data_IF_360996917985
#
_entry.id   IF_360996917985
#
_cell.length_a   1.000
_cell.length_b   1.000
_cell.length_c   1.000
_cell.angle_alpha   90.00
_cell.angle_beta   90.00
_cell.angle_gamma   90.00
#
_symmetry.space_group_name_H-M   'P 1'
#
loop_
_entity.id
_entity.type
_entity.pdbx_description
1 polymer ?
#
# COMPACT_ATOMS: atom_id res chain seq x y z
N UNK A 1 -51.24 -3.33 50.72
CA UNK A 1 -50.37 -4.60 49.55
C UNK A 1 -49.63 -3.36 48.98
N UNK A 2 -47.99 -3.08 49.07
CA UNK A 2 -47.00 -2.20 48.02
C UNK A 2 -46.55 -3.21 46.94
N UNK A 3 -46.95 -3.41 46.14
CA UNK A 3 -46.15 -3.64 44.50
C UNK A 3 -44.84 -3.22 44.38
N UNK A 4 -43.83 -4.10 44.40
CA UNK A 4 -42.32 -3.26 44.42
C UNK A 4 -42.39 -3.94 42.43
N UNK A 5 -42.31 -3.01 41.70
CA UNK A 5 -41.78 -3.51 40.69
C UNK A 5 -40.35 -3.90 40.31
N UNK A 6 -39.99 -4.55 39.80
CA UNK A 6 -38.34 -4.91 39.65
C UNK A 6 -37.95 -4.96 38.58
N UNK A 7 -37.38 -3.63 38.14
CA UNK A 7 -36.61 -3.26 37.01
C UNK A 7 -35.33 -4.18 36.90
N UNK A 8 -35.94 -4.97 35.70
CA UNK A 8 -34.48 -5.79 34.85
C UNK A 8 -33.53 -4.80 34.32
N UNK A 9 -32.92 -4.13 34.59
CA UNK A 9 -31.59 -4.08 33.75
C UNK A 9 -30.65 -4.79 32.51
N UNK A 10 -31.20 -4.49 31.45
CA UNK A 10 -30.22 -5.82 30.72
C UNK A 10 -29.18 -5.68 30.08
N UNK A 11 -28.05 -5.18 30.63
CA UNK A 11 -26.88 -4.37 29.98
C UNK A 11 -26.37 -5.09 29.15
N UNK A 12 -27.01 -5.08 27.88
CA UNK A 12 -26.38 -5.60 26.53
C UNK A 12 -24.21 -4.88 26.62
N UNK A 13 -23.87 -5.61 26.75
CA UNK A 13 -22.48 -5.87 26.68
C UNK A 13 -21.94 -6.15 25.19
N UNK A 14 -21.84 -4.79 24.42
CA UNK A 14 -21.58 -5.15 23.25
C UNK A 14 -19.82 -5.40 23.46
N UNK A 15 -19.67 -6.96 23.17
CA UNK A 15 -18.41 -6.77 22.69
C UNK A 15 -18.07 -6.34 21.33
N UNK A 16 -17.16 -5.41 21.31
CA UNK A 16 -16.46 -4.55 20.81
C UNK A 16 -15.13 -6.11 20.10
N UNK A 17 -15.56 -6.94 19.14
CA UNK A 17 -14.62 -8.08 18.67
C UNK A 17 -13.16 -6.97 18.06
N UNK A 18 -11.79 -7.40 17.86
CA UNK A 18 -10.96 -6.57 18.02
C UNK A 18 -11.00 -7.13 16.53
N UNK A 19 -11.06 -6.20 15.88
CA UNK A 19 -10.58 -6.10 14.14
C UNK A 19 -9.62 -6.50 13.79
N UNK A 20 -9.70 -7.89 13.64
CA UNK A 20 -8.27 -8.58 13.36
C UNK A 20 -8.02 -7.99 12.19
N UNK A 21 -6.93 -7.26 11.47
CA UNK A 21 -6.67 -6.88 10.58
C UNK A 21 -6.32 -8.37 9.81
N UNK A 22 -7.57 -7.86 8.30
CA UNK A 22 -7.68 -9.12 7.45
C UNK A 22 -6.90 -8.76 6.47
N UNK A 23 -5.79 -9.58 5.96
CA UNK A 23 -5.17 -9.54 4.50
C UNK A 23 -5.95 -9.04 3.93
N UNK A 24 -5.47 -8.02 3.25
CA UNK A 24 -6.15 -7.14 1.91
C UNK A 24 -6.21 -8.36 0.60
N UNK A 25 -7.13 -8.51 0.06
CA UNK A 25 -7.34 -9.69 -1.28
C UNK A 25 -7.92 -8.09 -2.01
N UNK A 26 -8.07 -9.63 -2.99
CA UNK A 26 -8.46 -8.96 -4.26
C UNK A 26 -10.44 -8.67 -4.37
N UNK A 27 -10.56 -7.41 -4.77
CA UNK A 27 -11.68 -7.15 -3.80
C UNK A 27 -12.24 -6.09 -3.16
N UNK A 28 -11.25 -6.48 -2.02
CA UNK A 28 -11.55 -5.97 -0.69
C UNK A 28 -11.36 -3.80 -1.10
N UNK A 29 -11.85 -3.03 -0.22
CA UNK A 29 -11.15 -1.70 -0.62
C UNK A 29 -10.12 -1.35 0.01
N UNK A 30 -9.17 -1.35 -0.06
CA UNK A 30 -8.01 -1.40 0.45
C UNK A 30 -8.09 -0.47 1.85
N UNK A 31 -7.71 -0.50 3.46
CA UNK A 31 -7.80 0.24 4.26
C UNK A 31 -6.83 1.16 4.42
N UNK A 32 -6.99 2.74 4.66
CA UNK A 32 -6.31 3.76 4.48
C UNK A 32 -5.32 4.07 5.11
N UNK A 33 -4.08 4.36 5.15
CA UNK A 33 -3.14 4.58 5.83
C UNK A 33 -3.18 6.10 6.03
N UNK A 34 -1.88 6.85 7.08
CA UNK A 34 -1.64 7.88 7.21
C UNK A 34 -0.20 7.90 7.20
N UNK A 35 0.70 8.36 5.88
CA UNK A 35 2.01 8.35 6.38
C UNK A 35 2.64 9.68 5.52
N UNK A 36 4.08 9.43 5.89
CA UNK A 36 5.07 10.31 5.75
C UNK A 36 6.12 10.64 4.53
N UNK A 37 5.98 11.50 3.65
CA UNK A 37 7.02 11.64 2.95
C UNK A 37 8.80 12.00 3.30
N UNK A 38 10.02 11.78 2.69
CA UNK A 38 11.35 11.72 3.66
C UNK A 38 11.63 13.90 3.75
N UNK A 39 10.07 14.71 3.35
CA UNK A 39 10.10 16.09 3.49
C UNK A 39 9.18 16.91 4.66
N UNK A 40 8.49 15.52 5.33
CA UNK A 40 7.60 15.19 6.18
C UNK A 40 5.57 15.40 5.81
N UNK A 41 5.82 15.99 4.49
CA UNK A 41 4.17 15.96 3.96
C UNK A 41 3.99 14.42 4.26
N UNK A 42 2.38 14.57 4.70
CA UNK A 42 1.53 13.67 4.82
C UNK A 42 0.79 13.45 3.51
N UNK A 43 0.44 12.06 3.47
CA UNK A 43 -0.33 11.10 2.46
C UNK A 43 -1.30 10.22 2.88
N UNK A 44 -2.55 10.25 1.95
CA UNK A 44 -3.50 9.00 2.44
C UNK A 44 -3.83 8.61 1.23
N UNK A 45 -4.73 7.20 0.81
CA UNK A 45 -5.09 6.81 -0.01
C UNK A 45 -5.78 8.23 -0.79
N UNK A 46 -6.45 9.17 -0.04
CA UNK A 46 -7.29 9.74 -0.41
C UNK A 46 -6.44 11.02 -0.52
N UNK A 47 -5.27 11.17 -0.35
CA UNK A 47 -4.38 12.55 -1.27
C UNK A 47 -5.05 12.86 -2.59
N UNK A 48 -4.88 14.34 -2.57
CA UNK A 48 -4.94 14.66 -4.35
C UNK A 48 -4.09 14.00 -5.35
N UNK A 49 -2.70 13.95 -4.75
CA UNK A 49 -2.08 12.97 -6.25
C UNK A 49 -2.48 11.96 -6.55
N UNK A 50 -3.39 10.92 -5.77
CA UNK A 50 -3.97 9.80 -5.84
C UNK A 50 -5.30 9.47 -6.09
N UNK A 51 -5.94 10.63 -6.21
CA UNK A 51 -7.45 10.50 -6.55
C UNK A 51 -7.80 10.45 -8.02
N UNK A 52 -8.96 9.75 -8.70
CA UNK A 52 -9.29 8.99 -9.91
C UNK A 52 -7.99 8.31 -10.53
N UNK A 53 -7.02 7.94 -9.56
CA UNK A 53 -5.76 6.83 -10.16
C UNK A 53 -5.76 5.77 -9.99
N UNK A 54 -5.30 5.11 -10.47
CA UNK A 54 -4.70 3.50 -10.50
C UNK A 54 -3.63 3.90 -9.50
N UNK A 55 -3.09 3.23 -8.67
CA UNK A 55 -1.84 2.92 -7.95
C UNK A 55 -1.18 1.50 -8.47
N UNK A 56 -0.19 1.95 -8.56
CA UNK A 56 0.59 0.53 -8.06
C UNK A 56 1.56 0.89 -7.31
N UNK A 57 1.51 0.25 -5.93
CA UNK A 57 2.33 0.34 -4.80
C UNK A 57 3.26 -0.63 -4.52
N UNK A 58 4.38 -0.21 -4.06
CA UNK A 58 5.49 -1.09 -3.62
C UNK A 58 5.75 -0.95 -2.21
N UNK A 59 5.11 -2.23 -1.19
CA UNK A 59 5.97 -1.82 0.14
C UNK A 59 7.34 -2.96 0.12
N UNK A 60 8.16 -2.19 0.50
CA UNK A 60 9.51 -2.38 0.12
C UNK A 60 10.24 -2.35 1.39
N UNK A 61 11.22 -3.30 1.80
CA UNK A 61 12.01 -3.72 2.87
C UNK A 61 13.50 -3.14 1.89
N UNK A 62 14.00 -1.64 3.31
CA UNK A 62 15.58 -1.51 2.42
C UNK A 62 16.38 -2.57 2.22
N UNK A 63 16.37 -3.49 2.46
CA UNK A 63 17.52 -4.54 2.59
C UNK A 63 17.20 -5.56 1.07
N UNK A 64 15.74 -5.23 1.01
CA UNK A 64 14.94 -5.90 -0.36
C UNK A 64 14.79 -5.09 -1.44
N UNK A 65 15.39 -3.79 -1.77
CA UNK A 65 15.26 -2.56 -2.68
C UNK A 65 15.72 -3.56 -3.98
N UNK A 66 16.30 -4.00 -4.24
CA UNK A 66 16.45 -4.27 -5.28
C UNK A 66 15.62 -5.89 -6.17
N UNK A 67 14.65 -6.75 -5.06
CA UNK A 67 14.27 -7.59 -5.34
C UNK A 67 13.03 -7.72 -6.38
N UNK A 68 12.65 -6.63 -6.58
CA UNK A 68 11.26 -6.57 -7.74
C UNK A 68 12.02 -5.14 -8.60
N UNK A 69 13.52 -4.05 -8.70
CA UNK A 69 13.71 -3.88 -9.59
C UNK A 69 13.10 -4.23 -11.32
N UNK A 70 13.23 -5.40 -11.66
CA UNK A 70 12.59 -5.53 -13.26
C UNK A 70 11.02 -5.54 -12.95
N UNK A 71 10.30 -5.59 -12.10
CA UNK A 71 9.08 -5.11 -12.87
C UNK A 71 8.98 -3.55 -12.62
N UNK A 72 9.47 -2.83 -11.72
CA UNK A 72 9.59 -1.19 -11.92
C UNK A 72 10.65 -1.13 -13.37
N UNK A 73 11.62 -1.77 -13.71
CA UNK A 73 11.52 -1.32 -15.12
C UNK A 73 10.29 -1.51 -16.55
N UNK A 74 9.91 -2.52 -16.15
CA UNK A 74 8.84 -3.11 -17.01
C UNK A 74 7.84 -1.86 -16.81
N UNK A 75 7.26 -1.80 -15.72
CA UNK A 75 6.52 -0.78 -15.48
C UNK A 75 6.60 0.78 -16.32
N UNK A 76 8.13 1.28 -15.83
CA UNK A 76 8.80 2.58 -16.59
C UNK A 76 8.37 2.53 -17.89
N UNK A 77 8.93 1.34 -18.83
CA UNK A 77 9.33 1.43 -19.90
C UNK A 77 8.16 0.75 -20.65
N UNK A 78 6.43 0.74 -20.42
CA UNK A 78 5.32 0.63 -20.87
C UNK A 78 4.80 1.88 -21.01
N UNK A 79 4.69 2.21 -22.43
CA UNK A 79 3.86 3.28 -22.92
C UNK A 79 2.22 3.27 -22.68
N UNK A 80 2.10 2.59 -22.34
CA UNK A 80 0.51 2.64 -21.85
C UNK A 80 -0.07 3.08 -21.12
N UNK A 81 0.86 2.94 -20.08
CA UNK A 81 0.82 3.58 -19.02
C UNK A 81 0.58 5.43 -18.83
N UNK A 82 -0.70 5.78 -18.88
CA UNK A 82 -0.96 7.27 -18.19
C UNK A 82 -0.27 7.37 -16.76
N UNK A 83 0.65 8.03 -16.85
CA UNK A 83 1.12 8.57 -15.56
C UNK A 83 1.12 10.02 -14.84
N UNK A 84 0.44 11.10 -15.96
CA UNK A 84 0.20 12.27 -15.68
C UNK A 84 -1.18 12.48 -15.61
N UNK A 85 -1.95 11.11 -15.64
CA UNK A 85 -3.43 11.45 -15.26
C UNK A 85 -3.90 10.40 -14.55
N UNK A 86 -3.79 9.08 -15.28
CA UNK A 86 -4.50 8.01 -14.75
C UNK A 86 -4.10 6.77 -13.99
N UNK A 87 -2.69 7.15 -13.62
CA UNK A 87 -1.91 5.62 -13.23
C UNK A 87 -0.69 6.65 -12.09
N UNK A 88 -0.69 5.94 -11.17
CA UNK A 88 0.65 6.61 -10.43
C UNK A 88 1.16 5.72 -9.43
N UNK A 89 2.21 5.56 -9.94
CA UNK A 89 3.63 4.59 -8.89
C UNK A 89 4.01 5.43 -7.38
N UNK A 90 3.79 4.43 -7.07
CA UNK A 90 3.87 4.72 -5.28
C UNK A 90 4.48 3.92 -4.93
N UNK A 91 5.88 4.16 -3.87
CA UNK A 91 6.21 3.73 -2.78
C UNK A 91 6.89 3.42 -1.33
N UNK A 92 6.22 2.25 -0.94
CA UNK A 92 6.34 3.04 0.51
C UNK A 92 7.41 1.86 1.31
N UNK A 93 8.15 2.65 1.95
CA UNK A 93 9.61 1.85 2.57
C UNK A 93 9.16 1.49 4.15
N UNK A 94 9.58 0.29 4.46
CA UNK A 94 9.91 -0.09 5.72
C UNK A 94 10.57 0.06 6.39
N UNK A 95 11.09 1.03 7.01
CA UNK A 95 12.26 1.71 8.09
C UNK A 95 11.76 0.93 9.19
N UNK A 96 10.86 -0.02 9.54
CA UNK A 96 11.23 -0.54 11.10
C UNK A 96 12.17 -1.54 11.00
N UNK A 97 11.75 -2.44 9.85
CA UNK A 97 12.56 -4.15 9.75
C UNK A 97 13.96 -3.82 9.02
N UNK A 98 14.56 -2.30 8.75
CA UNK A 98 15.98 -2.28 7.97
C UNK A 98 16.87 -2.25 8.83
N UNK A 99 17.95 -2.31 8.90
CA UNK A 99 19.29 -2.13 9.45
C UNK A 99 20.17 -1.72 8.59
N UNK A 100 19.83 -0.71 7.61
CA UNK A 100 20.67 -0.08 7.27
C UNK A 100 20.68 1.37 8.13
N UNK A 101 21.86 2.19 8.26
CA UNK A 101 21.89 3.41 8.06
C UNK A 101 20.88 4.45 7.35
N UNK A 102 20.64 5.42 8.18
CA UNK A 102 19.58 6.55 7.56
C UNK A 102 20.05 6.97 6.63
N UNK A 103 21.24 7.54 6.59
CA UNK A 103 22.06 8.19 5.44
C UNK A 103 22.09 7.10 4.17
N UNK A 104 22.24 5.67 4.16
CA UNK A 104 21.94 4.88 3.15
C UNK A 104 20.84 5.34 2.39
N UNK A 105 19.42 4.77 3.79
CA UNK A 105 17.96 4.92 3.22
C UNK A 105 17.99 5.74 2.46
N UNK A 106 17.95 6.99 2.74
CA UNK A 106 18.06 9.07 2.53
C UNK A 106 18.61 8.56 1.08
N UNK A 107 19.53 7.87 0.27
CA UNK A 107 20.14 8.09 -0.64
C UNK A 107 19.47 7.28 -1.46
N UNK A 108 18.81 5.80 -1.27
CA UNK A 108 18.11 4.80 -1.71
C UNK A 108 17.17 5.55 -2.21
N UNK A 109 16.14 6.46 -1.65
CA UNK A 109 14.95 6.91 -1.51
C UNK A 109 14.98 8.14 -2.49
N UNK A 110 16.22 8.95 -2.47
CA UNK A 110 16.81 10.23 -3.70
C UNK A 110 17.17 9.33 -4.82
N UNK A 111 17.68 8.21 -4.91
CA UNK A 111 18.24 7.41 -6.30
C UNK A 111 16.57 6.98 -6.52
N UNK A 112 15.48 6.24 -6.05
CA UNK A 112 14.71 5.62 -6.55
C UNK A 112 13.21 7.06 -6.99
N UNK A 113 13.84 7.85 -6.26
CA UNK A 113 12.65 8.75 -6.73
C UNK A 113 12.70 9.65 -7.97
N UNK A 114 14.14 9.79 -7.99
CA UNK A 114 15.02 10.54 -9.33
C UNK A 114 14.82 9.36 -10.28
N UNK A 115 15.22 8.25 -10.43
CA UNK A 115 14.37 7.22 -11.46
C UNK A 115 13.27 7.21 -12.13
N UNK A 116 11.94 6.79 -11.09
CA UNK A 116 10.69 6.74 -11.30
C UNK A 116 9.81 7.55 -11.31
N UNK A 117 9.88 8.83 -10.59
CA UNK A 117 9.21 9.56 -10.47
C UNK A 117 8.31 9.44 -9.29
N UNK A 118 8.34 8.27 -8.70
CA UNK A 118 7.40 8.06 -7.82
C UNK A 118 7.32 8.91 -6.35
N UNK A 119 6.18 8.78 -5.84
CA UNK A 119 6.31 9.29 -4.50
C UNK A 119 6.47 8.00 -3.84
N UNK A 120 7.30 8.38 -2.40
CA UNK A 120 8.02 7.25 -1.55
C UNK A 120 7.69 7.86 -0.35
N UNK A 121 7.22 6.86 0.60
CA UNK A 121 6.35 7.27 1.82
C UNK A 121 7.49 6.28 2.75
N UNK A 122 7.34 6.46 4.09
CA UNK A 122 8.29 6.36 5.40
C UNK A 122 7.24 5.33 6.14
N UNK A 123 7.05 4.08 5.95
CA UNK A 123 6.30 2.93 7.30
C UNK A 123 7.79 3.30 8.44
N UNK A 124 7.72 3.20 9.51
CA UNK A 124 8.52 3.60 10.73
C UNK A 124 7.53 2.61 11.75
N UNK A 125 6.65 2.11 11.86
CA UNK A 125 5.80 1.08 12.48
C UNK A 125 5.25 0.06 12.10
N UNK A 126 5.29 -0.41 10.91
CA UNK A 126 4.80 -1.53 10.50
C UNK A 126 3.25 -1.17 10.01
N UNK A 127 2.96 0.13 9.89
CA UNK A 127 1.31 0.47 9.84
C UNK A 127 0.62 -0.50 8.58
N UNK A 128 1.34 0.33 7.33
CA UNK A 128 0.83 -0.80 5.73
C UNK A 128 1.11 -1.99 6.04
N UNK A 129 1.89 -2.38 7.08
CA UNK A 129 2.18 -4.10 6.55
C UNK A 129 1.22 -4.95 7.28
N UNK A 130 0.53 -3.73 8.47
CA UNK A 130 -0.23 -4.66 10.02
C UNK A 130 -1.49 -4.95 9.13
N UNK A 131 -1.90 -3.49 8.43
CA UNK A 131 -3.05 -3.22 7.77
C UNK A 131 -3.30 -3.88 6.53
N UNK A 132 -2.76 -4.42 5.73
CA UNK A 132 -3.09 -5.07 4.91
C UNK A 132 -2.77 -6.65 4.48
N UNK A 133 -1.83 -7.07 5.85
CA UNK A 133 -1.27 -8.04 6.12
C UNK A 133 -0.26 -8.50 5.24
N UNK A 134 0.83 -7.15 4.75
CA UNK A 134 1.85 -7.78 3.85
C UNK A 134 2.87 -8.65 4.28
N UNK A 135 3.94 -9.06 3.72
CA UNK A 135 5.11 -9.40 4.04
C UNK A 135 6.44 -8.46 4.46
N UNK A 136 6.99 -8.99 5.45
CA UNK A 136 7.95 -8.17 6.66
C UNK A 136 9.18 -8.88 5.74
N UNK A 137 10.20 -8.07 5.50
CA UNK A 137 11.70 -8.65 4.49
C UNK A 137 11.57 -9.01 2.92
N UNK A 138 10.63 -8.40 2.63
CA UNK A 138 10.16 -8.51 0.76
C UNK A 138 9.71 -7.22 0.33
N UNK A 139 9.93 -7.17 -0.62
CA UNK A 139 8.86 -6.13 -1.93
C UNK A 139 7.77 -6.78 -2.45
N UNK A 140 6.44 -6.58 -2.19
CA UNK A 140 5.59 -6.90 -2.41
C UNK A 140 4.86 -5.35 -3.17
N UNK A 141 3.82 -6.34 -3.90
CA UNK A 141 3.59 -5.35 -4.65
C UNK A 141 1.31 -5.37 -5.26
N UNK A 142 1.20 -4.06 -4.96
CA UNK A 142 -0.70 -4.27 -4.32
C UNK A 142 -0.77 -3.26 -6.04
N UNK A 143 -1.88 -3.51 -6.50
CA UNK A 143 -2.52 -2.56 -7.32
C UNK A 143 -3.85 -2.22 -7.01
N UNK A 144 -4.00 -0.97 -7.03
CA UNK A 144 -5.34 -0.20 -6.67
C UNK A 144 -6.23 0.52 -7.73
N UNK A 145 -6.94 0.02 -7.87
CA UNK A 145 -7.82 0.67 -8.58
C UNK A 145 -8.25 2.53 -8.50
N UNK A 146 -9.01 3.17 -9.07
CA UNK A 146 -9.68 4.58 -8.98
C UNK A 146 -10.61 4.58 -7.64
N UNK A 147 -10.91 3.61 -7.36
CA UNK A 147 -11.80 3.51 -6.05
C UNK A 147 -11.09 2.89 -4.61
N UNK A 148 -10.07 3.14 -5.39
CA UNK A 148 -8.99 2.06 -3.92
C UNK A 148 -9.22 0.74 -3.40
N UNK A 149 -9.77 0.05 -4.98
CA UNK A 149 -10.21 -1.46 -4.88
C UNK A 149 -9.08 -2.13 -5.18
N UNK A 150 -8.55 -2.85 -3.98
CA UNK A 150 -7.55 -4.21 -4.80
C UNK A 150 -7.61 -4.85 -6.08
N UNK A 151 -7.01 -4.41 -6.92
CA UNK A 151 -7.10 -5.28 -8.07
C UNK A 151 -6.06 -6.35 -8.65
N UNK A 152 -5.26 -6.40 -7.40
CA UNK A 152 -3.60 -7.34 -7.74
C UNK A 152 -2.63 -6.98 -6.33
N UNK A 153 -1.88 -7.95 -5.58
CA UNK A 153 -1.72 -8.53 -5.02
C UNK A 153 -0.57 -9.61 -4.81
N UNK A 154 0.62 -9.21 -4.74
CA UNK A 154 1.57 -10.21 -4.52
C UNK A 154 3.06 -10.28 -3.74
N UNK A 155 2.93 -11.10 -3.08
CA UNK A 155 4.43 -10.67 -1.93
C UNK A 155 5.27 -11.83 -2.11
N UNK A 156 6.34 -10.80 -2.75
CA UNK A 156 7.95 -11.70 -2.68
C UNK A 156 8.81 -10.99 -4.12
N UNK A 157 9.14 -11.62 -4.69
CA UNK A 157 9.58 -11.61 -5.62
C UNK A 157 8.65 -12.11 -6.85
N UNK A 158 8.43 -11.09 -7.90
CA UNK A 158 7.58 -11.12 -9.20
C UNK A 158 7.84 -12.19 -9.88
N UNK A 159 7.66 -13.70 -10.40
CA UNK A 159 7.70 -13.78 -11.34
C UNK A 159 7.99 -13.42 -13.01
N UNK A 160 8.24 -13.63 -13.93
CA UNK A 160 7.58 -12.74 -15.35
C UNK A 160 6.55 -12.79 -15.89
N UNK A 161 5.77 -13.50 -15.73
CA UNK A 161 4.16 -13.78 -16.03
C UNK A 161 3.52 -13.18 -15.24
N UNK A 162 4.25 -13.00 -13.72
CA UNK A 162 2.78 -12.14 -12.98
C UNK A 162 3.60 -10.42 -13.40
N UNK A 163 4.45 -9.97 -14.19
CA UNK A 163 4.78 -8.80 -14.25
C UNK A 163 3.84 -8.18 -15.34
N UNK A 164 3.34 -9.14 -16.15
CA UNK A 164 2.69 -8.91 -17.51
C UNK A 164 1.06 -9.07 -16.63
N UNK A 165 0.96 -9.50 -16.32
CA UNK A 165 -0.44 -9.58 -15.31
C UNK A 165 -0.31 -8.29 -14.66
N UNK A 166 0.33 -8.07 -13.65
CA UNK A 166 -0.20 -6.28 -13.35
C UNK A 166 -0.35 -5.37 -13.94
N UNK A 167 0.83 -5.53 -15.35
CA UNK A 167 0.42 -4.42 -16.14
C UNK A 167 -0.54 -4.29 -16.85
N UNK A 168 -1.18 -5.23 -17.14
CA UNK A 168 -2.56 -5.22 -18.10
C UNK A 168 -3.40 -5.29 -17.04
N UNK A 169 -3.34 -5.57 -16.13
CA UNK A 169 -4.25 -4.99 -14.50
C UNK A 169 -4.34 -3.57 -14.26
N UNK A 170 -2.91 -3.02 -14.33
CA UNK A 170 -3.34 -1.17 -14.47
C UNK A 170 -3.94 -0.88 -15.84
N UNK A 171 -3.49 -1.01 -16.91
CA UNK A 171 -3.87 -0.84 -18.37
C UNK A 171 -5.82 -0.80 -18.12
N UNK A 172 -5.99 -1.96 -17.62
CA UNK A 172 -7.59 -2.21 -17.69
C UNK A 172 -8.34 -1.34 -16.99
N UNK A 173 -7.52 -0.89 -15.82
CA UNK A 173 -8.18 -0.33 -14.52
C UNK A 173 -8.01 1.48 -14.92
N UNK A 174 -7.01 1.98 -16.00
CA UNK A 174 -6.98 3.51 -15.92
C UNK A 174 -7.86 3.69 -16.88
N UNK A 175 -8.67 2.65 -17.97
CA UNK A 175 -9.54 3.51 -18.48
C UNK A 175 -11.03 2.84 -18.19
N UNK A 176 -11.20 2.35 -17.21
CA UNK A 176 -12.04 2.51 -16.36
C UNK A 176 -12.48 3.08 -15.63
#
# INVERSE_FOLDING_TARGET
MKKTILAVFFVLLWCALPAWASELKVGDKAPDFSLKDSLGKVYSLDSDEFKGRVLSIFYVDPDEKDLNNHVEDALLKDKGLDRDRTYKGLGITNLKASKMPNFIIKSVIKSKKEKTGAIILLDYDYTVLNLWGLKNHSSDLVVLDKNKICRYVYKGKLPPEEVAKAINIIKEYQVK
#
